data_IF_041584520997
#
_entry.id   IF_041584520997
#
_cell.length_a   1.000
_cell.length_b   1.000
_cell.length_c   1.000
_cell.angle_alpha   90.00
_cell.angle_beta   90.00
_cell.angle_gamma   90.00
#
_symmetry.space_group_name_H-M   'P 1'
#
loop_
_entity.id
_entity.type
_entity.pdbx_description
1 polymer ?
#
# COMPACT_ATOMS: atom_id res chain seq x y z
N UNK A 1 -22.00 -23.60 -24.81
CA UNK A 1 -20.72 -23.05 -25.21
C UNK A 1 -19.78 -23.96 -24.83
N UNK A 2 -19.24 -25.33 -25.09
CA UNK A 2 -18.65 -26.25 -24.66
C UNK A 2 -17.02 -25.02 -24.86
N UNK A 3 -16.53 -25.61 -23.60
CA UNK A 3 -15.45 -25.47 -23.12
C UNK A 3 -14.67 -26.49 -24.14
N UNK A 4 -13.29 -26.03 -24.67
CA UNK A 4 -12.19 -27.53 -25.74
C UNK A 4 -11.93 -28.44 -24.15
N UNK A 5 -11.77 -29.52 -25.19
CA UNK A 5 -11.64 -30.62 -24.49
C UNK A 5 -10.37 -30.86 -24.01
N UNK A 6 -9.15 -30.12 -24.08
CA UNK A 6 -7.81 -29.77 -23.33
C UNK A 6 -8.12 -29.51 -22.33
N UNK A 7 -8.52 -28.03 -21.73
CA UNK A 7 -9.04 -27.60 -20.23
C UNK A 7 -9.66 -28.30 -19.87
N UNK A 8 -10.39 -29.08 -19.82
CA UNK A 8 -11.14 -30.26 -19.22
C UNK A 8 -10.35 -31.20 -18.57
N UNK A 9 -9.57 -32.14 -19.30
CA UNK A 9 -8.30 -32.58 -18.49
C UNK A 9 -7.38 -32.03 -17.83
N UNK A 10 -7.11 -31.47 -17.82
CA UNK A 10 -6.22 -30.58 -16.77
C UNK A 10 -6.78 -30.19 -15.94
N UNK A 11 -8.01 -29.61 -15.24
CA UNK A 11 -8.92 -29.53 -14.26
C UNK A 11 -8.96 -30.65 -13.44
N UNK A 12 -8.96 -31.71 -14.53
CA UNK A 12 -9.33 -33.05 -13.78
C UNK A 12 -8.14 -33.91 -13.05
N UNK A 13 -6.82 -33.26 -13.25
CA UNK A 13 -5.15 -33.76 -12.85
C UNK A 13 -4.65 -32.81 -11.77
N UNK A 14 -5.50 -31.76 -11.37
CA UNK A 14 -5.10 -30.64 -10.30
C UNK A 14 -5.79 -31.57 -8.74
N UNK A 15 -4.67 -31.42 -8.02
CA UNK A 15 -5.28 -31.27 -6.77
C UNK A 15 -6.40 -30.83 -6.39
N UNK A 16 -7.71 -31.42 -5.31
CA UNK A 16 -8.69 -30.57 -5.00
C UNK A 16 -8.87 -30.81 -3.67
N UNK A 17 -9.47 -29.40 -2.69
CA UNK A 17 -9.74 -29.20 -1.75
C UNK A 17 -10.99 -28.86 -1.56
N UNK A 18 -11.41 -29.79 -0.66
CA UNK A 18 -13.22 -29.66 0.10
C UNK A 18 -13.22 -28.47 1.02
N UNK A 19 -14.03 -27.01 0.94
CA UNK A 19 -14.14 -26.43 1.42
C UNK A 19 -16.09 -26.25 1.77
N UNK A 20 -16.45 -25.82 3.20
CA UNK A 20 -17.48 -25.73 3.63
C UNK A 20 -17.83 -23.85 3.59
N UNK A 21 -18.86 -23.61 2.84
CA UNK A 21 -19.09 -22.08 2.76
C UNK A 21 -20.98 -22.35 3.04
N UNK A 22 -21.14 -21.59 3.81
CA UNK A 22 -22.43 -22.08 4.45
C UNK A 22 -23.06 -22.73 4.66
N UNK A 23 -22.66 -23.81 5.22
CA UNK A 23 -23.09 -25.22 5.48
C UNK A 23 -22.92 -26.22 4.00
N UNK A 24 -22.93 -25.61 3.06
CA UNK A 24 -22.47 -26.50 1.39
C UNK A 24 -20.95 -26.60 1.39
N UNK A 25 -20.67 -28.00 1.12
CA UNK A 25 -19.02 -28.49 0.46
C UNK A 25 -19.12 -28.26 -0.79
N UNK A 26 -17.93 -27.07 -1.24
CA UNK A 26 -17.66 -27.16 -2.32
C UNK A 26 -16.19 -27.36 -2.49
N UNK A 27 -15.90 -28.34 -3.39
CA UNK A 27 -14.53 -28.71 -4.32
C UNK A 27 -13.70 -28.07 -5.30
N UNK A 28 -13.05 -27.35 -4.69
CA UNK A 28 -12.03 -26.56 -5.66
C UNK A 28 -10.90 -27.04 -6.22
N UNK A 29 -10.72 -26.81 -7.35
CA UNK A 29 -9.16 -27.01 -7.75
C UNK A 29 -8.37 -26.16 -7.07
N UNK A 30 -7.20 -26.87 -6.92
CA UNK A 30 -6.17 -25.97 -6.17
C UNK A 30 -5.12 -26.26 -6.37
N UNK A 31 -3.74 -25.41 -6.70
CA UNK A 31 -2.31 -25.76 -7.09
C UNK A 31 -1.59 -26.26 -5.59
N UNK A 32 -0.38 -27.20 -6.15
CA UNK A 32 0.51 -28.12 -4.94
C UNK A 32 0.85 -27.07 -3.64
N UNK A 33 0.69 -26.83 -2.41
CA UNK A 33 0.66 -26.23 -1.67
C UNK A 33 -0.20 -25.06 -1.34
N UNK A 34 -1.00 -24.90 -2.30
CA UNK A 34 -2.28 -23.58 -2.08
C UNK A 34 -3.26 -23.79 -1.04
N UNK A 35 -3.11 -25.31 -0.77
CA UNK A 35 -4.66 -25.73 0.35
C UNK A 35 -5.20 -25.14 1.07
N UNK A 36 -4.11 -24.56 1.97
CA UNK A 36 -4.45 -24.14 3.69
C UNK A 36 -4.43 -22.74 3.12
N UNK A 37 -4.08 -22.13 1.99
CA UNK A 37 -4.60 -20.61 2.06
C UNK A 37 -5.98 -20.83 1.57
N UNK A 38 -6.38 -21.75 0.80
CA UNK A 38 -7.59 -21.46 0.14
C UNK A 38 -8.69 -21.71 1.19
N UNK A 39 -8.05 -22.79 2.21
CA UNK A 39 -9.25 -23.37 3.48
C UNK A 39 -9.55 -21.54 3.99
N UNK A 40 -8.20 -20.88 4.29
CA UNK A 40 -8.44 -19.60 5.48
C UNK A 40 -9.29 -19.17 4.87
N UNK A 41 -9.49 -18.67 3.06
CA UNK A 41 -9.84 -17.65 2.30
C UNK A 41 -11.83 -18.00 2.53
N UNK A 42 -11.96 -19.33 2.38
CA UNK A 42 -13.05 -20.33 2.38
C UNK A 42 -13.70 -19.97 3.91
N UNK A 43 -12.82 -19.80 5.14
CA UNK A 43 -13.23 -19.62 6.30
C UNK A 43 -13.45 -18.14 6.46
N UNK A 44 -12.82 -17.59 5.62
CA UNK A 44 -13.05 -16.09 6.09
C UNK A 44 -14.49 -15.39 5.40
N UNK A 45 -14.62 -16.25 4.17
CA UNK A 45 -15.76 -16.08 2.99
C UNK A 45 -16.99 -17.06 3.53
N UNK A 46 -17.20 -17.39 4.58
CA UNK A 46 -18.00 -18.24 5.71
C UNK A 46 -18.18 -17.31 6.34
N UNK A 47 -17.56 -16.02 6.79
CA UNK A 47 -17.85 -15.69 8.41
C UNK A 47 -18.39 -14.39 8.07
N UNK A 48 -17.76 -13.90 6.83
CA UNK A 48 -18.95 -12.55 6.02
C UNK A 48 -20.40 -13.30 5.83
N UNK A 49 -20.52 -14.61 5.21
CA UNK A 49 -21.97 -15.14 5.15
C UNK A 49 -22.66 -15.34 6.26
N UNK A 50 -21.98 -15.36 7.05
CA UNK A 50 -22.76 -15.92 8.49
C UNK A 50 -23.00 -14.48 9.27
N UNK A 51 -22.05 -13.25 9.11
CA UNK A 51 -22.39 -11.80 9.97
C UNK A 51 -23.62 -10.90 8.75
N UNK A 52 -23.59 -11.31 7.52
CA UNK A 52 -24.59 -10.96 6.38
C UNK A 52 -25.96 -11.69 6.69
N UNK A 53 -26.16 -12.84 7.36
CA UNK A 53 -26.63 -13.26 7.35
C UNK A 53 -27.84 -12.92 8.77
N UNK A 54 -27.16 -12.30 9.89
CA UNK A 54 -27.48 -11.80 11.05
C UNK A 54 -28.05 -10.61 10.64
N UNK A 55 -28.07 -9.99 9.49
CA UNK A 55 -28.41 -8.38 9.25
C UNK A 55 -29.18 -8.41 8.26
N UNK A 56 -29.28 -9.43 7.48
CA UNK A 56 -30.51 -9.36 6.72
C UNK A 56 -31.65 -10.36 6.25
N UNK A 57 -31.45 -11.44 7.17
CA UNK A 57 -32.59 -12.11 7.57
C UNK A 57 -32.40 -13.29 6.39
N UNK A 58 -33.53 -14.16 6.21
CA UNK A 58 -33.23 -15.53 5.72
C UNK A 58 -33.99 -15.02 4.31
N UNK A 59 -33.14 -14.35 3.27
CA UNK A 59 -33.35 -13.51 1.81
C UNK A 59 -33.16 -14.81 0.76
N UNK A 60 -32.60 -15.94 1.45
CA UNK A 60 -32.81 -17.30 0.85
C UNK A 60 -30.74 -17.67 0.80
N UNK A 61 -29.86 -18.46 0.69
CA UNK A 61 -29.11 -19.01 0.29
C UNK A 61 -28.24 -18.53 -0.78
N UNK A 62 -28.68 -18.80 -2.09
CA UNK A 62 -28.34 -18.13 -3.33
C UNK A 62 -28.07 -16.54 -3.16
N UNK A 63 -29.01 -15.66 -2.74
CA UNK A 63 -28.92 -14.35 -3.06
C UNK A 63 -28.20 -13.81 -1.76
N UNK A 64 -27.90 -14.52 -0.73
CA UNK A 64 -27.06 -14.50 0.44
C UNK A 64 -25.81 -14.15 0.31
N UNK A 65 -25.27 -15.82 -0.97
CA UNK A 65 -23.97 -15.77 -1.08
C UNK A 65 -23.44 -14.53 -2.27
N UNK A 66 -23.98 -14.43 -3.43
CA UNK A 66 -24.45 -13.42 -4.15
C UNK A 66 -23.33 -11.89 -3.82
N UNK A 67 -24.95 -11.54 -2.65
CA UNK A 67 -24.20 -10.60 -1.98
C UNK A 67 -22.84 -10.26 -1.05
N UNK A 68 -22.58 -11.11 -0.21
CA UNK A 68 -20.98 -11.74 0.32
C UNK A 68 -20.22 -11.60 -0.78
N UNK A 69 -20.68 -12.11 -1.65
CA UNK A 69 -19.37 -11.91 -3.15
C UNK A 69 -19.01 -10.63 -3.45
N UNK A 70 -19.99 -9.47 -3.92
CA UNK A 70 -19.64 -8.23 -4.07
C UNK A 70 -19.22 -7.64 -2.86
N UNK A 71 -19.83 -7.85 -1.24
CA UNK A 71 -19.41 -7.07 -0.24
C UNK A 71 -17.70 -7.40 -0.40
N UNK A 72 -17.26 -8.70 -0.70
CA UNK A 72 -15.72 -8.81 -0.30
C UNK A 72 -15.15 -8.11 -1.07
N UNK A 73 -15.83 -7.83 -2.66
CA UNK A 73 -15.31 -7.11 -4.09
C UNK A 73 -14.80 -6.18 -3.65
N UNK A 74 -16.38 -5.07 -2.83
CA UNK A 74 -16.00 -3.72 -2.78
C UNK A 74 -15.12 -3.71 -1.93
N UNK A 75 -15.06 -4.59 -0.58
CA UNK A 75 -13.66 -4.61 0.20
C UNK A 75 -12.55 -3.83 -0.14
N UNK A 76 -12.24 -5.24 -1.11
CA UNK A 76 -11.10 -5.09 -1.57
C UNK A 76 -10.43 -4.26 -2.92
N UNK A 77 -11.65 -3.78 -3.35
CA UNK A 77 -11.40 -2.55 -4.31
C UNK A 77 -11.14 -0.89 -3.81
N UNK A 78 -11.88 -1.05 -2.51
CA UNK A 78 -11.90 0.23 -1.44
C UNK A 78 -10.27 0.00 -0.83
N UNK A 79 -9.53 -1.15 -0.66
CA UNK A 79 -8.52 -1.51 0.18
C UNK A 79 -7.37 -1.05 -1.41
N UNK A 80 -7.57 -1.67 -2.58
CA UNK A 80 -6.25 -1.29 -3.02
C UNK A 80 -6.62 0.11 -3.54
N UNK A 81 -7.52 1.16 -3.64
CA UNK A 81 -7.82 2.61 -3.85
C UNK A 81 -6.86 3.32 -2.33
N UNK A 82 -7.23 2.68 -1.18
CA UNK A 82 -6.53 2.99 -0.21
C UNK A 82 -4.60 2.95 -0.29
N UNK A 83 -4.33 1.77 -0.92
CA UNK A 83 -2.93 1.02 -0.78
C UNK A 83 -2.48 2.43 -2.26
N UNK A 84 -3.20 2.78 -2.81
CA UNK A 84 -2.88 3.45 -4.30
C UNK A 84 -2.33 4.83 -3.30
N UNK A 85 -3.29 5.25 -3.02
CA UNK A 85 -3.26 6.63 -1.90
C UNK A 85 -1.86 6.20 -1.20
N UNK A 86 -1.55 5.78 -0.27
CA UNK A 86 -0.63 5.94 0.04
C UNK A 86 0.60 5.37 -0.76
N UNK A 87 1.03 5.04 -1.70
CA UNK A 87 2.11 4.58 -2.22
C UNK A 87 2.30 6.39 -2.77
N UNK A 88 1.14 6.95 -3.15
CA UNK A 88 1.43 8.35 -3.65
C UNK A 88 2.02 8.90 -2.45
N UNK A 89 1.82 8.92 -1.79
CA UNK A 89 2.11 9.87 -0.62
C UNK A 89 3.24 9.05 -0.37
N UNK A 90 3.82 8.14 0.32
CA UNK A 90 5.01 7.92 -0.04
C UNK A 90 6.22 8.21 -0.94
N UNK A 91 5.74 8.28 -2.17
CA UNK A 91 6.31 8.79 -3.56
C UNK A 91 6.66 10.51 -3.37
N UNK A 92 5.68 10.75 -3.11
CA UNK A 92 5.59 12.26 -2.61
C UNK A 92 6.83 12.54 -1.87
N UNK A 93 6.65 11.65 -0.27
CA UNK A 93 7.86 11.98 0.98
C UNK A 93 8.79 11.70 0.09
N UNK A 94 9.24 10.39 -0.43
CA UNK A 94 10.29 10.24 -1.13
C UNK A 94 11.12 11.26 -2.24
N UNK A 95 10.41 12.12 -3.05
CA UNK A 95 10.56 13.50 -3.81
C UNK A 95 10.85 14.34 -3.28
N UNK A 96 10.45 15.43 -1.79
CA UNK A 96 10.51 15.73 -1.31
C UNK A 96 12.15 16.08 -1.02
N UNK A 97 12.35 14.60 -0.32
CA UNK A 97 13.61 13.71 0.28
C UNK A 97 14.50 13.97 -0.49
N UNK A 98 14.43 13.46 -1.88
CA UNK A 98 15.63 13.58 -3.10
C UNK A 98 15.40 14.53 -3.28
N UNK A 99 14.69 15.93 -3.66
CA UNK A 99 15.06 17.25 -4.01
C UNK A 99 15.73 17.93 -2.67
N UNK A 100 15.73 17.81 -1.13
CA UNK A 100 16.33 18.45 -0.45
C UNK A 100 17.83 17.62 -0.57
N UNK A 101 18.13 16.68 -1.40
CA UNK A 101 19.20 15.50 -0.72
C UNK A 101 20.01 15.79 -2.22
N UNK A 102 19.31 16.55 -3.44
CA UNK A 102 20.31 16.95 -4.58
C UNK A 102 20.92 18.22 -4.37
N UNK A 103 22.16 18.35 -3.41
CA UNK A 103 22.89 19.37 -3.18
C UNK A 103 23.32 20.40 -3.81
N UNK A 104 22.92 20.18 -4.91
CA UNK A 104 23.08 21.52 -6.18
C UNK A 104 22.43 22.95 -5.40
N UNK A 105 21.31 22.83 -3.83
CA UNK A 105 21.64 24.10 -3.32
C UNK A 105 22.56 24.10 -1.75
N UNK A 106 22.99 23.09 -1.48
CA UNK A 106 23.61 22.55 -0.04
C UNK A 106 25.19 23.49 -0.12
N UNK A 107 25.74 22.86 -1.35
CA UNK A 107 27.10 23.85 -1.48
C UNK A 107 26.89 25.15 -1.69
N UNK A 108 25.86 25.59 -2.70
CA UNK A 108 26.14 27.13 -3.21
C UNK A 108 25.39 27.97 -1.45
N UNK A 109 24.51 27.25 -0.78
CA UNK A 109 24.01 27.98 0.46
C UNK A 109 25.23 27.82 1.64
N UNK A 110 26.02 26.64 1.51
CA UNK A 110 27.14 26.60 2.29
C UNK A 110 28.53 27.91 2.01
N UNK A 111 28.39 27.91 0.80
CA UNK A 111 29.60 28.83 -0.17
C UNK A 111 28.83 30.15 0.25
N UNK A 112 27.42 30.72 0.19
CA UNK A 112 26.98 32.28 0.39
C UNK A 112 26.97 32.34 1.85
N UNK A 113 26.28 31.50 2.92
CA UNK A 113 26.95 31.50 4.02
C UNK A 113 28.32 31.34 4.89
N UNK A 114 29.41 30.77 4.14
CA UNK A 114 30.88 31.56 4.32
C UNK A 114 31.21 32.36 4.16
N UNK A 115 30.92 33.42 2.79
CA UNK A 115 30.99 34.45 2.27
C UNK A 115 30.56 35.89 3.07
N UNK A 116 29.26 35.58 3.67
CA UNK A 116 28.60 36.70 4.67
C UNK A 116 29.20 36.63 6.08
N UNK A 117 29.46 35.81 6.12
CA UNK A 117 30.53 35.63 7.36
C UNK A 117 31.85 36.48 7.28
N UNK A 118 32.35 35.52 6.19
CA UNK A 118 33.89 36.77 5.48
C UNK A 118 33.70 37.98 5.82
N UNK A 119 32.47 38.50 4.99
CA UNK A 119 32.12 39.91 4.66
C UNK A 119 31.81 40.34 6.09
N UNK A 120 31.22 39.77 7.38
CA UNK A 120 30.98 40.33 7.98
C UNK A 120 31.98 40.34 9.35
N UNK A 121 33.08 39.51 9.33
CA UNK A 121 34.24 39.48 9.85
C UNK A 121 35.21 40.74 9.64
N UNK A 122 35.35 41.04 8.09
CA UNK A 122 36.20 41.97 7.80
C UNK A 122 35.32 43.35 8.29
N UNK A 123 34.20 43.46 7.89
CA UNK A 123 33.76 44.72 8.78
C UNK A 123 33.91 45.38 10.00
N UNK A 124 33.98 44.00 11.03
CA UNK A 124 34.18 43.76 12.47
C UNK A 124 35.93 44.38 12.30
N UNK A 125 36.81 43.45 11.38
CA UNK A 125 37.84 44.16 11.64
C UNK A 125 38.11 45.93 11.04
N UNK A 126 37.44 45.62 10.40
CA UNK A 126 37.59 47.42 10.04
C UNK A 126 36.98 48.50 11.20
N UNK A 127 36.06 48.04 11.58
CA UNK A 127 35.36 48.83 12.82
C UNK A 127 36.37 49.37 13.99
N UNK A 128 36.96 47.56 14.15
CA UNK A 128 38.47 47.89 15.34
C UNK A 128 39.40 48.44 14.87
N UNK A 129 40.27 48.17 13.42
CA UNK A 129 41.44 49.16 13.26
C UNK A 129 40.35 50.96 13.38
N UNK A 130 39.79 51.63 13.43
CA UNK A 130 39.03 52.61 13.20
C UNK A 130 38.73 53.02 14.93
N UNK A 131 38.75 52.08 15.96
CA UNK A 131 38.74 52.39 17.14
C UNK A 131 40.17 52.44 17.83
N UNK A 132 41.21 51.70 17.23
CA UNK A 132 42.41 51.62 17.47
C UNK A 132 43.11 53.04 17.38
N UNK A 133 42.87 53.42 15.64
CA UNK A 133 43.14 54.29 15.59
C UNK A 133 42.68 55.87 16.15
N UNK A 134 41.33 55.86 16.38
CA UNK A 134 41.05 56.92 17.29
C UNK A 134 41.41 56.74 18.63
N UNK A 135 41.64 55.74 19.05
CA UNK A 135 42.56 56.09 20.89
C UNK A 135 43.92 56.48 20.71
N UNK A 136 44.59 56.38 19.64
CA UNK A 136 46.06 57.07 19.37
C UNK A 136 46.10 58.75 19.07
#
# INVERSE_FOLDING_TARGET
MQLPDRQRKEVADMPQVAVQINGKTYRMACEEGQEAHLLDLAQRFDTTINQLKGSFGEIGDQRLTVMAGVFVTDEVTSLQQRIAGLESEVARLRGTSTTSANGAGDADRDGRVAEALSATARRIDGIARKLDDAAK
#
